data_IF_846046180905
#
_entry.id   IF_846046180905
#
_cell.length_a   1.000
_cell.length_b   1.000
_cell.length_c   1.000
_cell.angle_alpha   90.00
_cell.angle_beta   90.00
_cell.angle_gamma   90.00
#
_symmetry.space_group_name_H-M   'P 1'
#
loop_
_entity.id
_entity.type
_entity.pdbx_description
1 polymer ?
#
# COMPACT_ATOMS: atom_id res chain seq x y z
N UNK A 1 -14.00 -5.17 -11.00
CA UNK A 1 -13.13 -6.42 -10.62
C UNK A 1 -12.34 -5.52 -8.81
N UNK A 2 -12.68 -6.35 -8.09
CA UNK A 2 -12.11 -5.92 -6.68
C UNK A 2 -10.92 -5.98 -6.39
N UNK A 3 -10.01 -4.83 -6.83
CA UNK A 3 -8.36 -4.61 -6.06
C UNK A 3 -8.29 -5.28 -4.83
N UNK A 4 -8.19 -5.81 -4.41
CA UNK A 4 -7.27 -6.65 -2.99
C UNK A 4 -6.28 -6.36 -2.85
N UNK A 5 -5.93 -5.27 -1.86
CA UNK A 5 -4.48 -4.86 -1.45
C UNK A 5 -4.15 -5.64 0.06
N UNK A 6 -2.83 -5.57 0.04
CA UNK A 6 -2.50 -6.35 1.23
C UNK A 6 -2.78 -5.28 2.22
N UNK A 7 -3.49 -6.11 3.28
CA UNK A 7 -4.05 -5.29 4.49
C UNK A 7 -3.05 -4.67 5.76
N UNK A 8 -2.15 -5.83 5.84
CA UNK A 8 -0.85 -4.89 6.43
C UNK A 8 0.10 -4.04 6.17
N UNK A 9 0.16 -4.03 4.78
CA UNK A 9 1.03 -3.18 4.03
C UNK A 9 0.18 -1.87 3.92
N UNK A 10 -1.10 -1.94 3.59
CA UNK A 10 -1.99 -0.51 3.50
C UNK A 10 -2.25 0.04 5.35
N UNK A 11 -1.98 -0.99 6.51
CA UNK A 11 -2.12 -0.80 7.58
C UNK A 11 -1.36 0.38 8.16
N UNK A 12 0.19 -0.10 7.74
CA UNK A 12 1.30 0.05 7.99
C UNK A 12 1.69 1.66 7.28
N UNK A 13 1.36 2.09 6.18
CA UNK A 13 0.94 3.28 5.21
C UNK A 13 0.04 3.86 5.88
N UNK A 14 -0.84 3.81 6.30
CA UNK A 14 -2.45 4.72 6.88
C UNK A 14 -1.42 5.10 7.95
N UNK A 15 -0.76 4.38 9.02
CA UNK A 15 -0.15 4.70 10.18
C UNK A 15 0.80 5.96 9.89
N UNK A 16 1.98 6.00 8.86
CA UNK A 16 3.21 6.77 8.14
C UNK A 16 2.13 7.82 7.83
N UNK A 17 1.37 7.75 7.00
CA UNK A 17 1.05 8.96 6.05
C UNK A 17 -0.25 9.56 6.99
N UNK A 18 -0.06 8.93 8.35
CA UNK A 18 -1.58 9.73 9.66
C UNK A 18 -2.95 9.85 8.67
N UNK A 19 -3.07 8.81 8.19
CA UNK A 19 -4.67 9.04 7.09
C UNK A 19 -5.03 7.71 7.73
N UNK A 20 -5.85 7.42 7.03
CA UNK A 20 -7.11 5.75 6.72
C UNK A 20 -6.72 5.12 6.31
N UNK A 21 -6.93 3.85 6.75
CA UNK A 21 -6.64 2.70 5.33
C UNK A 21 -7.40 3.18 4.54
N UNK A 22 -8.78 3.44 4.50
CA UNK A 22 -9.41 3.64 3.42
C UNK A 22 -9.00 4.99 2.36
N UNK A 23 -8.62 5.58 3.48
CA UNK A 23 -8.18 6.73 2.08
C UNK A 23 -6.44 6.47 1.62
N UNK A 24 -5.91 5.33 1.99
CA UNK A 24 -4.45 4.94 1.18
C UNK A 24 -5.42 4.45 -0.05
N UNK A 25 -6.06 3.05 0.56
CA UNK A 25 -6.73 2.46 -0.71
C UNK A 25 -7.62 3.50 -2.23
N UNK A 26 -8.02 4.37 -1.38
CA UNK A 26 -8.61 5.48 -2.75
C UNK A 26 -7.31 6.10 -3.62
N UNK A 27 -5.85 6.03 -2.64
CA UNK A 27 -4.96 6.74 -3.28
C UNK A 27 -4.43 5.57 -4.09
N UNK A 28 -4.30 4.12 -3.77
CA UNK A 28 -3.95 3.56 -5.05
C UNK A 28 -5.24 2.59 -5.98
N UNK A 29 -6.42 3.11 -5.88
CA UNK A 29 -7.11 3.08 -6.69
C UNK A 29 -7.05 3.81 -8.44
N UNK A 30 -6.53 5.52 -7.36
CA UNK A 30 -6.55 6.54 -8.28
C UNK A 30 -7.66 7.17 -8.37
N UNK A 31 -8.85 6.89 -7.04
CA UNK A 31 -10.27 7.87 -6.84
C UNK A 31 -9.60 9.14 -6.20
N UNK A 32 -8.29 9.31 -5.16
CA UNK A 32 -7.54 10.43 -5.22
C UNK A 32 -5.97 10.21 -5.31
N UNK A 33 -5.94 11.37 -5.83
CA UNK A 33 -4.08 11.70 -6.19
C UNK A 33 -3.34 13.15 -5.34
N UNK A 34 -3.49 13.02 -3.99
CA UNK A 34 -3.03 13.83 -3.20
C UNK A 34 -1.29 14.06 -3.95
N UNK A 35 -0.60 15.45 -3.93
CA UNK A 35 0.32 15.42 -4.18
C UNK A 35 1.56 14.74 -3.96
N UNK A 36 1.60 13.85 -3.01
CA UNK A 36 2.39 12.27 -2.40
C UNK A 36 1.89 11.12 -2.92
N UNK A 37 0.66 11.11 -4.20
CA UNK A 37 0.21 9.88 -4.62
C UNK A 37 0.92 8.85 -5.24
N UNK A 38 2.15 9.43 -5.73
CA UNK A 38 3.35 8.34 -6.60
C UNK A 38 4.11 8.42 -5.61
N UNK A 39 4.70 9.11 -4.59
CA UNK A 39 5.51 7.99 -3.72
C UNK A 39 4.70 6.82 -3.48
N UNK A 40 3.35 7.50 -2.65
CA UNK A 40 2.36 6.52 -1.86
C UNK A 40 2.08 5.05 -2.66
N UNK A 41 2.31 5.01 -3.83
CA UNK A 41 1.99 4.58 -4.90
C UNK A 41 3.20 3.45 -5.17
N UNK A 42 4.72 4.28 -4.95
CA UNK A 42 5.83 3.37 -5.01
C UNK A 42 6.28 2.75 -4.31
N UNK A 43 6.19 3.32 -2.72
CA UNK A 43 6.34 2.78 -1.05
C UNK A 43 5.29 1.79 -1.44
N UNK A 44 4.00 1.47 -1.64
CA UNK A 44 3.29 0.74 -1.76
C UNK A 44 4.00 -0.89 -2.45
N UNK A 45 4.25 -0.72 -3.24
CA UNK A 45 4.66 -1.85 -4.22
C UNK A 45 6.19 -2.13 -3.82
N UNK A 46 7.02 -1.41 -3.14
CA UNK A 46 8.42 -1.86 -2.75
C UNK A 46 8.33 -2.89 -1.20
N UNK A 47 7.00 -2.11 -0.40
CA UNK A 47 6.76 -3.52 0.71
C UNK A 47 5.84 -4.23 0.05
N UNK A 48 5.23 -4.38 -0.42
CA UNK A 48 5.02 -5.18 -0.98
C UNK A 48 5.87 -6.85 -1.56
N UNK A 49 6.71 -6.00 -2.43
CA UNK A 49 7.91 -7.19 -3.04
C UNK A 49 8.27 -7.92 -1.68
N UNK A 50 8.82 -7.17 -0.34
CA UNK A 50 9.70 -7.59 0.48
C UNK A 50 8.91 -8.40 1.05
N UNK A 51 6.99 -8.25 1.49
CA UNK A 51 6.42 -8.96 2.16
C UNK A 51 6.33 -10.75 1.17
N UNK A 52 6.78 -10.47 -0.07
CA UNK A 52 6.42 -11.68 -1.08
C UNK A 52 8.03 -12.04 -0.98
N UNK A 53 8.95 -11.40 -0.95
CA UNK A 53 10.45 -12.26 -0.74
C UNK A 53 10.55 -12.69 0.41
N UNK A 54 10.16 -12.17 1.13
CA UNK A 54 10.28 -12.98 3.14
C UNK A 54 9.65 -13.96 2.80
N UNK A 55 8.51 -14.14 2.59
CA UNK A 55 7.34 -15.83 2.15
C UNK A 55 7.95 -16.51 1.26
N UNK A 56 8.83 -16.41 1.13
CA UNK A 56 9.66 -17.06 -0.40
C UNK A 56 10.46 -17.66 0.11
N UNK A 57 11.27 -16.68 1.13
CA UNK A 57 12.38 -17.10 1.94
C UNK A 57 12.48 -18.62 3.33
N UNK A 58 11.06 -18.50 3.00
CA UNK A 58 10.55 -19.24 4.26
C UNK A 58 9.66 -21.18 3.71
N UNK A 59 10.41 -20.86 2.82
CA UNK A 59 10.07 -22.33 2.09
C UNK A 59 11.18 -23.09 1.53
#
# INVERSE_FOLDING_TARGET
MKKTYNTEVVKALACKYKVTPRYIRYCLSGDRTPLYADELIAEYKKKLEQVEKALKSDL
#
